data_IF_219600908333
#
_entry.id   IF_219600908333
#
_cell.length_a   1.000
_cell.length_b   1.000
_cell.length_c   1.000
_cell.angle_alpha   90.00
_cell.angle_beta   90.00
_cell.angle_gamma   90.00
#
_symmetry.space_group_name_H-M   'P 1'
#
loop_
_entity.id
_entity.type
_entity.pdbx_description
1 polymer ?
#
# COMPACT_ATOMS: atom_id res chain seq x y z
N UNK A 1 45.38 -5.36 -37.62
CA UNK A 1 44.44 -4.25 -37.51
C UNK A 1 42.88 -4.67 -36.91
N UNK A 2 42.05 -5.17 -38.05
CA UNK A 2 40.33 -5.22 -38.25
C UNK A 2 40.21 -6.18 -37.23
N UNK A 3 41.10 -7.00 -36.85
CA UNK A 3 40.56 -8.59 -35.43
C UNK A 3 40.89 -7.69 -34.24
N UNK A 4 41.45 -6.58 -34.22
CA UNK A 4 41.71 -6.70 -32.46
C UNK A 4 40.55 -5.52 -32.06
N UNK A 5 40.17 -4.93 -33.23
CA UNK A 5 39.68 -3.50 -32.71
C UNK A 5 38.13 -4.70 -32.60
N UNK A 6 37.24 -5.81 -33.37
CA UNK A 6 36.40 -6.26 -32.99
C UNK A 6 36.66 -6.85 -31.29
N UNK A 7 37.72 -7.28 -31.47
CA UNK A 7 37.73 -8.35 -29.81
C UNK A 7 37.52 -6.82 -28.95
N UNK A 8 38.26 -5.80 -28.62
CA UNK A 8 38.01 -4.95 -27.77
C UNK A 8 36.19 -4.16 -27.71
N UNK A 9 35.67 -4.24 -29.14
CA UNK A 9 34.13 -3.79 -28.92
C UNK A 9 33.28 -4.95 -28.26
N UNK A 10 33.44 -6.23 -28.86
CA UNK A 10 32.79 -7.41 -28.02
C UNK A 10 32.90 -7.70 -26.61
N UNK A 11 34.54 -7.13 -25.84
CA UNK A 11 34.70 -6.92 -24.50
C UNK A 11 33.82 -5.98 -24.36
N UNK A 12 33.88 -4.58 -24.73
CA UNK A 12 33.26 -3.81 -24.39
C UNK A 12 31.89 -3.63 -24.16
N UNK A 13 31.13 -4.59 -24.97
CA UNK A 13 29.72 -4.58 -25.17
C UNK A 13 29.06 -5.62 -24.29
N UNK A 14 30.13 -7.16 -23.68
CA UNK A 14 28.95 -7.65 -22.98
C UNK A 14 29.53 -7.49 -21.66
N UNK A 15 30.62 -6.35 -21.13
CA UNK A 15 30.59 -5.68 -19.94
C UNK A 15 29.86 -4.99 -19.79
N UNK A 16 29.44 -4.02 -20.35
CA UNK A 16 28.35 -2.90 -20.63
C UNK A 16 27.23 -3.89 -20.32
N UNK A 17 26.90 -4.75 -20.85
CA UNK A 17 25.85 -5.27 -20.63
C UNK A 17 25.37 -6.29 -19.42
N UNK A 18 26.55 -6.53 -19.31
CA UNK A 18 26.53 -7.03 -17.83
C UNK A 18 26.95 -5.67 -16.67
N UNK A 19 27.20 -4.78 -16.81
CA UNK A 19 26.77 -3.62 -15.64
C UNK A 19 25.62 -2.94 -16.00
N UNK A 20 24.64 -3.56 -16.92
CA UNK A 20 23.55 -2.95 -17.03
C UNK A 20 22.66 -4.11 -16.10
N UNK A 21 22.98 -5.28 -17.22
CA UNK A 21 22.16 -6.32 -15.62
C UNK A 21 22.22 -6.25 -14.17
N UNK A 22 23.69 -5.56 -13.57
CA UNK A 22 23.60 -5.31 -12.85
C UNK A 22 22.23 -4.55 -11.61
N UNK A 23 21.85 -3.73 -12.65
CA UNK A 23 21.13 -2.85 -11.84
C UNK A 23 19.23 -3.37 -12.17
N UNK A 24 19.54 -4.21 -12.81
CA UNK A 24 17.92 -5.28 -12.84
C UNK A 24 18.33 -6.45 -11.38
N UNK A 25 17.33 -6.19 -10.54
CA UNK A 25 17.65 -7.39 -9.20
C UNK A 25 16.88 -8.27 -9.67
N UNK A 26 17.04 -9.78 -9.62
CA UNK A 26 16.89 -10.87 -9.98
C UNK A 26 15.81 -11.55 -9.13
N UNK A 27 15.62 -11.16 -8.17
CA UNK A 27 14.44 -11.70 -7.23
C UNK A 27 13.61 -10.31 -6.61
N UNK A 28 12.54 -10.11 -6.93
CA UNK A 28 11.34 -9.30 -6.77
C UNK A 28 11.13 -10.26 -5.40
N UNK A 29 11.24 -9.55 -3.77
CA UNK A 29 10.70 -10.21 -2.92
C UNK A 29 9.09 -9.53 -3.20
N UNK A 30 8.08 -9.89 -3.37
CA UNK A 30 6.64 -9.57 -3.71
C UNK A 30 6.23 -10.68 -2.35
N UNK A 31 5.58 -9.66 -1.35
CA UNK A 31 4.51 -10.49 -0.63
C UNK A 31 3.23 -10.93 -0.94
N UNK A 32 2.55 -11.85 -0.62
CA UNK A 32 1.66 -12.55 -1.05
C UNK A 32 0.84 -11.67 -1.40
N UNK A 33 0.33 -11.36 -2.46
CA UNK A 33 -1.25 -10.45 -2.97
C UNK A 33 -2.20 -10.59 -2.10
N UNK A 34 -2.67 -12.08 -1.56
CA UNK A 34 -3.44 -12.26 -0.41
C UNK A 34 -2.69 -12.70 0.66
N UNK A 35 -3.77 -11.96 2.03
CA UNK A 35 -2.99 -12.28 3.41
C UNK A 35 -4.33 -12.51 3.83
N UNK A 36 -4.27 -13.10 5.12
CA UNK A 36 -5.29 -13.33 6.00
C UNK A 36 -4.25 -12.05 7.31
N UNK A 37 -5.57 -11.66 8.22
CA UNK A 37 -5.24 -10.78 8.74
C UNK A 37 -6.22 -10.80 10.14
N UNK A 38 -6.48 -12.13 10.59
CA UNK A 38 -7.06 -12.67 11.85
C UNK A 38 -8.90 -12.44 11.64
N UNK A 39 -9.26 -12.63 13.03
CA UNK A 39 -10.79 -12.75 12.94
C UNK A 39 -11.19 -11.15 13.45
N UNK A 40 -12.60 -11.32 12.81
CA UNK A 40 -13.57 -9.62 12.89
C UNK A 40 -13.46 -9.10 14.11
N UNK A 41 -13.59 -10.28 15.11
CA UNK A 41 -13.75 -10.33 16.94
C UNK A 41 -12.38 -9.59 17.38
N UNK A 42 -11.14 -9.76 16.83
CA UNK A 42 -9.82 -9.28 17.23
C UNK A 42 -9.83 -7.70 17.31
N UNK A 43 -10.75 -7.04 16.43
CA UNK A 43 -10.85 -5.73 16.20
C UNK A 43 -11.55 -4.86 16.59
N UNK A 44 -10.92 -3.94 17.19
CA UNK A 44 -12.13 -3.51 18.45
C UNK A 44 -12.34 -1.89 17.28
N UNK A 45 -14.17 -1.56 17.44
CA UNK A 45 -14.79 -0.50 16.43
C UNK A 45 -13.82 0.94 16.89
N UNK A 46 -13.75 1.49 15.71
CA UNK A 46 -13.16 2.83 15.66
C UNK A 46 -11.57 2.57 15.74
N UNK A 47 -10.79 2.00 15.71
CA UNK A 47 -9.47 1.45 16.50
C UNK A 47 -8.89 1.35 14.60
N UNK A 48 -7.19 1.46 14.32
CA UNK A 48 -6.82 1.56 13.06
C UNK A 48 -5.64 -0.06 13.67
N UNK A 49 -5.48 -0.82 13.15
CA UNK A 49 -4.56 -2.05 13.16
C UNK A 49 -3.25 -2.02 12.33
N UNK A 50 -2.01 -1.22 12.87
CA UNK A 50 -0.98 -1.21 12.38
C UNK A 50 0.10 -2.51 12.03
N UNK A 51 -0.52 -3.27 12.56
CA UNK A 51 0.29 -4.92 12.66
C UNK A 51 0.85 -5.28 11.40
N UNK A 52 0.40 -5.21 10.21
CA UNK A 52 0.27 -5.17 8.52
C UNK A 52 1.37 -4.89 8.01
N UNK A 53 1.27 -3.32 8.39
CA UNK A 53 2.31 -2.15 8.14
C UNK A 53 3.01 -2.46 7.47
N UNK A 54 4.51 -3.48 8.37
CA UNK A 54 5.51 -3.51 7.75
C UNK A 54 5.78 -4.56 6.68
N UNK A 55 5.03 -6.09 6.57
CA UNK A 55 5.38 -6.88 6.12
C UNK A 55 3.85 -6.60 4.98
N UNK A 56 3.18 -6.27 4.82
CA UNK A 56 1.91 -6.46 3.28
C UNK A 56 1.96 -4.58 3.23
N UNK A 57 2.76 -3.67 3.74
CA UNK A 57 2.24 -2.04 3.38
C UNK A 57 0.39 -1.97 3.45
N UNK A 58 -0.04 -2.76 4.51
CA UNK A 58 -1.82 -2.28 4.64
C UNK A 58 -2.05 -2.12 6.05
N UNK A 59 -2.97 -1.29 6.17
CA UNK A 59 -3.91 -0.97 7.36
C UNK A 59 -5.18 -1.78 7.56
N UNK A 60 -5.56 -2.27 8.69
CA UNK A 60 -6.60 -3.01 8.55
C UNK A 60 -7.46 -2.27 9.39
N UNK A 61 -8.65 -1.39 9.61
CA UNK A 61 -9.50 -0.57 10.34
C UNK A 61 -11.10 -0.82 10.01
N UNK A 62 -11.24 -1.00 11.56
CA UNK A 62 -12.67 -1.14 11.67
C UNK A 62 -13.42 0.34 12.45
N UNK A 63 -14.63 0.67 11.27
CA UNK A 63 -15.24 1.85 11.45
C UNK A 63 -16.16 1.49 12.98
N UNK A 64 -16.84 2.58 13.19
CA UNK A 64 -17.80 2.51 14.84
C UNK A 64 -18.96 1.62 14.11
N UNK A 65 -19.17 1.76 13.09
CA UNK A 65 -20.53 1.48 12.40
C UNK A 65 -20.47 -0.39 12.04
N UNK A 66 -19.24 -0.69 12.59
CA UNK A 66 -18.77 -2.37 12.28
C UNK A 66 -18.31 -2.20 11.05
N UNK A 67 -17.89 -1.61 10.37
CA UNK A 67 -17.57 -2.04 8.89
C UNK A 67 -16.47 -2.12 8.78
N UNK A 68 -15.10 -2.86 8.05
CA UNK A 68 -13.51 -3.24 7.81
C UNK A 68 -13.81 -2.40 6.33
N UNK A 69 -12.58 -1.95 6.57
CA UNK A 69 -11.61 -1.94 5.11
C UNK A 69 -10.15 -1.99 5.50
N UNK A 70 -9.45 -2.36 4.24
CA UNK A 70 -7.95 -2.49 4.24
C UNK A 70 -7.63 -0.93 3.51
N UNK A 71 -6.47 -0.67 3.85
CA UNK A 71 -6.19 0.42 3.39
C UNK A 71 -4.37 0.25 3.39
N UNK A 72 -3.50 1.26 1.85
CA UNK A 72 -2.22 1.19 1.70
C UNK A 72 -1.75 2.07 2.61
N UNK A 73 -0.87 1.77 3.17
CA UNK A 73 -0.21 2.58 4.12
C UNK A 73 0.62 3.43 3.61
N UNK A 74 0.81 3.78 1.76
CA UNK A 74 1.28 4.62 0.84
C UNK A 74 0.88 5.83 0.79
N UNK A 75 1.14 7.13 1.15
CA UNK A 75 1.45 8.47 1.08
C UNK A 75 0.99 8.45 -0.33
N UNK A 76 0.20 9.32 -0.99
CA UNK A 76 -0.12 9.94 -2.27
C UNK A 76 0.27 10.65 -2.94
N UNK A 77 1.52 11.70 -2.14
CA UNK A 77 2.41 12.13 -2.50
C UNK A 77 3.31 11.87 -3.46
N UNK A 78 4.75 11.65 -2.56
CA UNK A 78 5.64 10.78 -2.65
C UNK A 78 5.78 9.10 -2.53
N UNK A 79 4.89 9.02 -1.87
CA UNK A 79 4.93 7.12 -1.07
C UNK A 79 5.63 6.75 -0.02
N UNK A 80 5.90 7.54 0.71
CA UNK A 80 6.49 7.81 2.13
C UNK A 80 4.95 7.32 3.19
N UNK A 81 5.43 6.27 4.24
CA UNK A 81 4.78 5.97 5.02
C UNK A 81 4.07 6.56 6.23
N UNK A 82 3.16 7.01 6.02
CA UNK A 82 2.25 7.61 6.74
C UNK A 82 2.18 7.27 8.50
N UNK A 83 2.16 7.56 9.01
CA UNK A 83 2.37 6.95 11.18
C UNK A 83 0.80 7.26 11.48
N UNK A 84 0.08 7.26 11.83
CA UNK A 84 -1.03 7.05 12.57
C UNK A 84 -1.32 7.54 13.97
N UNK A 85 -1.47 8.62 14.12
CA UNK A 85 -1.60 9.44 15.68
C UNK A 85 -2.85 9.36 16.58
N UNK A 86 -3.30 8.05 17.19
CA UNK A 86 -4.06 7.65 18.30
C UNK A 86 -5.04 8.79 18.85
N UNK A 87 -3.76 10.04 19.64
CA UNK A 87 -4.42 10.93 20.01
C UNK A 87 -5.16 11.70 19.18
N UNK A 88 -5.04 12.14 18.27
CA UNK A 88 -5.95 13.18 17.16
C UNK A 88 -6.55 12.19 16.07
N UNK A 89 -6.38 10.79 15.91
CA UNK A 89 -7.44 10.13 14.99
C UNK A 89 -7.23 10.34 13.80
N UNK A 90 -6.09 10.31 13.30
CA UNK A 90 -5.12 10.94 11.91
C UNK A 90 -4.21 10.45 12.05
N UNK A 91 -4.07 10.18 10.35
CA UNK A 91 -2.45 10.04 9.82
C UNK A 91 -1.77 10.81 9.44
N UNK A 92 -0.23 11.05 9.93
CA UNK A 92 0.76 11.98 9.55
C UNK A 92 1.46 11.66 8.77
N UNK A 93 1.81 12.29 7.48
CA UNK A 93 3.31 11.80 6.72
C UNK A 93 4.02 12.65 7.22
N UNK A 94 5.20 11.77 7.76
CA UNK A 94 6.51 13.07 8.33
C UNK A 94 7.47 13.98 7.60
N UNK A 95 7.38 12.71 5.81
CA UNK A 95 7.92 13.38 4.54
C UNK A 95 8.06 14.88 4.45
N UNK A 96 6.49 15.43 4.27
CA UNK A 96 6.17 16.56 3.84
C UNK A 96 5.09 17.26 4.28
N UNK A 97 4.57 16.27 5.57
CA UNK A 97 3.28 17.23 6.69
C UNK A 97 2.14 16.76 5.88
N UNK A 98 1.76 15.86 5.08
CA UNK A 98 0.42 15.33 4.54
C UNK A 98 -0.39 14.73 5.51
N UNK A 99 -1.69 15.40 6.05
CA UNK A 99 -2.39 14.83 6.79
C UNK A 99 -3.68 13.77 6.11
N UNK A 100 -3.91 12.83 6.99
CA UNK A 100 -5.26 12.12 6.22
C UNK A 100 -6.25 11.87 7.79
N UNK A 101 -7.31 11.71 7.17
CA UNK A 101 -8.30 10.96 8.01
C UNK A 101 -8.23 10.11 8.83
N UNK A 102 -8.95 9.08 9.21
CA UNK A 102 -9.37 7.91 9.59
C UNK A 102 -10.16 7.10 8.14
N UNK A 103 -10.49 8.10 7.20
CA UNK A 103 -11.10 7.43 6.59
C UNK A 103 -10.26 7.14 5.39
N UNK A 104 -9.28 7.74 5.32
CA UNK A 104 -7.98 7.85 4.47
C UNK A 104 -7.95 9.42 3.34
N UNK A 105 -9.22 10.18 3.47
CA UNK A 105 -9.15 11.48 3.37
C UNK A 105 -8.24 12.25 3.85
N UNK A 106 -7.71 12.67 2.58
CA UNK A 106 -6.40 14.27 2.70
C UNK A 106 -7.01 15.27 3.28
N UNK A 107 -6.90 15.96 4.03
CA UNK A 107 -7.15 17.35 4.57
C UNK A 107 -5.88 18.23 4.53
N UNK A 108 -5.00 18.40 4.76
CA UNK A 108 -3.72 19.26 4.67
C UNK A 108 -2.40 18.45 4.16
N UNK A 109 -1.70 19.46 3.58
CA UNK A 109 -0.17 19.19 3.23
C UNK A 109 -0.39 18.53 1.79
N UNK A 110 0.72 18.62 0.74
CA UNK A 110 0.89 18.50 -0.55
C UNK A 110 0.02 17.40 -1.27
N UNK A 111 -0.30 16.40 -0.47
CA UNK A 111 -1.01 14.61 -0.94
C UNK A 111 -2.07 15.70 -2.21
N UNK A 112 -2.32 14.84 -2.88
CA UNK A 112 -3.32 15.52 -4.06
C UNK A 112 -4.70 14.73 -4.25
N UNK A 113 -4.88 13.59 -3.30
CA UNK A 113 -6.26 12.75 -3.26
C UNK A 113 -5.87 11.57 -1.76
N UNK A 114 -7.25 10.99 -1.70
CA UNK A 114 -7.22 10.41 -0.71
C UNK A 114 -5.90 8.79 -1.01
N UNK A 115 -6.12 8.11 0.46
CA UNK A 115 -4.95 6.88 0.21
C UNK A 115 -6.12 5.82 -0.05
N UNK A 116 -5.26 5.21 -0.96
CA UNK A 116 -6.02 3.50 -1.43
C UNK A 116 -6.20 2.50 -0.49
N UNK A 117 -7.26 1.90 -1.02
CA UNK A 117 -7.97 0.77 -0.01
C UNK A 117 -8.13 -0.47 -0.86
N UNK A 118 -7.45 -1.68 -0.33
CA UNK A 118 -7.64 -3.37 -1.07
C UNK A 118 -8.67 -3.26 -0.96
N UNK A 119 -9.03 -4.67 -1.64
CA UNK A 119 -10.24 -5.36 -1.43
C UNK A 119 -10.08 -5.94 0.19
N UNK A 120 -11.32 -6.04 0.78
CA UNK A 120 -11.16 -7.32 2.33
C UNK A 120 -12.88 -8.27 2.02
N UNK A 121 -12.62 -9.29 2.50
CA UNK A 121 -13.80 -10.14 2.21
C UNK A 121 -13.19 -10.97 3.65
N UNK A 122 -14.34 -12.31 3.99
CA UNK A 122 -14.32 -12.98 4.78
C UNK A 122 -13.62 -14.43 4.08
N UNK A 123 -13.08 -14.97 4.27
CA UNK A 123 -12.39 -16.44 4.26
C UNK A 123 -13.27 -17.34 4.78
N UNK A 124 -12.85 -18.68 4.02
CA UNK A 124 -13.61 -20.02 4.32
C UNK A 124 -14.12 -20.39 5.89
N UNK A 125 -12.47 -19.93 6.62
CA UNK A 125 -12.36 -19.79 7.87
C UNK A 125 -12.89 -19.13 8.86
N UNK A 126 -13.45 -17.91 8.13
CA UNK A 126 -14.19 -17.17 9.07
C UNK A 126 -13.16 -15.85 9.37
N UNK A 127 -11.96 -15.73 8.85
CA UNK A 127 -10.79 -14.66 8.69
C UNK A 127 -11.13 -13.86 7.96
N UNK A 128 -10.56 -12.64 8.10
CA UNK A 128 -10.66 -11.54 7.64
C UNK A 128 -9.60 -11.70 6.27
N UNK A 129 -9.96 -11.61 5.31
CA UNK A 129 -8.73 -11.97 4.17
C UNK A 129 -8.71 -10.38 3.22
N UNK A 130 -7.28 -9.50 3.11
CA UNK A 130 -6.83 -8.66 2.54
C UNK A 130 -6.38 -9.33 0.87
N UNK A 131 -6.96 -8.66 -0.08
CA UNK A 131 -6.88 -8.81 -1.74
C UNK A 131 -6.15 -7.44 -2.48
N UNK A 132 -4.59 -7.40 -2.30
CA UNK A 132 -4.15 -6.71 -3.13
C UNK A 132 -3.70 -6.76 -4.36
N UNK A 133 -4.18 -7.71 -5.03
CA UNK A 133 -4.68 -7.49 -6.47
C UNK A 133 -5.93 -6.56 -7.27
N UNK A 134 -7.13 -6.14 -6.45
CA UNK A 134 -7.81 -5.39 -6.31
C UNK A 134 -7.85 -4.19 -5.37
N UNK A 135 -7.25 -3.42 -6.30
CA UNK A 135 -6.77 -1.69 -5.73
C UNK A 135 -7.94 -0.81 -5.70
N UNK A 136 -9.10 0.24 -5.19
CA UNK A 136 -9.43 0.88 -4.77
C UNK A 136 -8.96 2.39 -4.74
N UNK A 137 -8.27 3.31 -6.07
CA UNK A 137 -7.96 4.64 -6.22
C UNK A 137 -8.27 5.34 -5.21
N UNK A 138 -8.21 6.18 -4.49
CA UNK A 138 -8.20 7.31 -4.08
C UNK A 138 -8.68 8.51 -5.16
N UNK A 139 -10.27 9.11 -5.32
CA UNK A 139 -10.29 10.72 -5.85
C UNK A 139 -10.21 11.04 -5.66
N UNK A 140 -9.47 12.71 -5.68
CA UNK A 140 -9.38 13.61 -4.84
C UNK A 140 -10.65 14.25 -4.69
N UNK A 141 -10.73 14.87 -3.56
CA UNK A 141 -12.25 15.16 -2.59
C UNK A 141 -13.73 14.31 -2.52
N UNK A 142 -13.50 13.07 -2.86
CA UNK A 142 -13.89 12.49 -2.84
C UNK A 142 -14.20 11.30 -1.60
N UNK A 143 -14.35 10.64 -0.69
CA UNK A 143 -14.69 9.76 0.22
C UNK A 143 -14.31 8.65 -0.58
N UNK A 144 -13.86 7.63 -0.02
CA UNK A 144 -13.39 6.63 -0.92
C UNK A 144 -14.46 5.26 -0.22
N UNK A 145 -15.05 5.14 0.59
CA UNK A 145 -16.65 5.05 0.54
C UNK A 145 -17.84 5.06 -0.34
N UNK A 146 -17.80 6.10 -0.64
CA UNK A 146 -18.79 6.84 -1.45
C UNK A 146 -18.75 6.63 -3.13
N UNK A 147 -17.47 6.41 -3.66
CA UNK A 147 -16.79 5.92 -4.75
C UNK A 147 -16.89 4.64 -4.71
N UNK A 148 -16.15 3.35 -4.06
CA UNK A 148 -16.23 2.51 -3.80
C UNK A 148 -16.89 1.34 -2.53
N UNK A 149 -18.14 1.59 -2.28
CA UNK A 149 -19.14 1.36 -1.50
C UNK A 149 -18.72 -0.44 -1.28
N UNK A 150 -18.50 -1.26 -2.20
CA UNK A 150 -17.61 -2.19 -2.03
C UNK A 150 -15.98 -2.79 -1.37
N UNK A 151 -15.10 -1.56 -1.44
CA UNK A 151 -14.01 -1.17 -0.22
C UNK A 151 -14.42 -1.41 0.76
N UNK A 152 -15.71 -1.30 1.39
CA UNK A 152 -15.95 -1.30 2.84
C UNK A 152 -16.87 -3.16 2.92
N UNK A 153 -16.73 -4.17 3.86
CA UNK A 153 -16.58 -4.75 4.63
C UNK A 153 -18.32 -5.19 5.32
N UNK A 154 -18.63 -5.20 5.50
CA UNK A 154 -19.87 -5.74 6.19
C UNK A 154 -19.86 -7.04 7.05
N UNK A 155 -19.18 -7.29 7.96
CA UNK A 155 -20.05 -9.01 8.79
C UNK A 155 -21.19 -8.84 9.31
#
# INVERSE_FOLDING_TARGET
>A
MRVGWGSLAGFLAINSAAFLRFFYPRVLFEPPSQFKVGFPDEYPPGQVNSQYQREYGTWVIRLPDGAFFAMETKCTHLGCTPSWMESQKKFKCPCHGSGYYITGLNFEGPAPRPMDRFKISVAEDGQLLVDKTIKFPGVPGKESSEVYPQSLLRV
#
